data_IF_053281073680
#
_entry.id   IF_053281073680
#
_cell.length_a   1.000
_cell.length_b   1.000
_cell.length_c   1.000
_cell.angle_alpha   90.00
_cell.angle_beta   90.00
_cell.angle_gamma   90.00
#
_symmetry.space_group_name_H-M   'P 1'
#
loop_
_entity.id
_entity.type
_entity.pdbx_description
1 polymer ?
#
# COMPACT_ATOMS: atom_id res chain seq x y z
N UNK A 1 -4.80 -2.87 14.97
CA UNK A 1 -5.35 -3.05 13.12
C UNK A 1 -6.43 -2.13 13.73
N UNK A 2 -5.83 -2.00 12.06
CA UNK A 2 -7.39 -0.51 11.53
C UNK A 2 -7.64 -1.06 10.39
N UNK A 3 -9.10 -1.79 10.23
CA UNK A 3 -9.86 -2.50 9.24
C UNK A 3 -10.80 -1.42 9.13
N UNK A 4 -10.49 -0.82 7.98
CA UNK A 4 -11.58 0.23 7.52
C UNK A 4 -11.62 0.54 5.78
N UNK A 5 -12.35 0.90 5.28
CA UNK A 5 -12.18 1.16 4.14
C UNK A 5 -11.11 2.34 3.36
N UNK A 6 -11.21 2.17 2.11
CA UNK A 6 -10.10 3.10 1.26
C UNK A 6 -11.04 4.44 1.00
N UNK A 7 -10.37 5.87 1.19
CA UNK A 7 -10.83 6.90 0.79
C UNK A 7 -9.80 7.78 0.04
N UNK A 8 -10.16 8.80 -0.40
CA UNK A 8 -9.12 9.86 -1.75
C UNK A 8 -9.83 11.09 -0.83
N UNK A 9 -8.94 11.82 -0.75
CA UNK A 9 -9.98 13.17 -0.50
C UNK A 9 -9.08 14.45 -0.80
N UNK A 10 -9.57 14.58 -2.36
CA UNK A 10 -8.32 15.84 -3.31
C UNK A 10 -8.62 17.10 -2.26
N UNK A 11 -7.90 17.88 -2.51
CA UNK A 11 -7.58 18.94 -2.75
C UNK A 11 -7.71 19.93 -3.86
N UNK A 12 -8.91 20.96 -4.03
CA UNK A 12 -8.90 21.97 -4.79
C UNK A 12 -8.18 23.63 -4.38
N UNK A 13 -7.44 23.77 -5.51
CA UNK A 13 -6.83 25.23 -4.63
C UNK A 13 -7.20 26.52 -5.85
N UNK A 14 -8.24 26.17 -6.92
CA UNK A 14 -8.52 26.99 -7.79
C UNK A 14 -9.20 28.40 -6.90
N UNK A 15 -10.04 27.82 -6.18
CA UNK A 15 -10.55 29.10 -5.55
C UNK A 15 -9.81 30.27 -4.90
N UNK A 16 -8.55 29.56 -4.22
CA UNK A 16 -7.54 30.15 -3.64
C UNK A 16 -6.60 30.99 -4.80
N UNK A 17 -6.48 30.42 -5.45
CA UNK A 17 -5.74 31.44 -7.00
C UNK A 17 -6.34 32.23 -7.68
N UNK A 18 -7.67 32.14 -7.75
CA UNK A 18 -8.77 33.20 -7.65
C UNK A 18 -8.79 34.45 -7.08
N UNK A 19 -9.11 33.93 -6.09
CA UNK A 19 -9.18 35.04 -4.71
C UNK A 19 -7.26 36.02 -5.05
N UNK A 20 -6.34 35.30 -4.90
CA UNK A 20 -4.84 36.08 -5.40
C UNK A 20 -4.68 36.75 -6.33
N UNK A 21 -5.80 36.64 -7.28
CA UNK A 21 -5.82 37.19 -8.80
C UNK A 21 -4.23 36.09 -9.90
N UNK A 22 -3.85 35.22 -9.17
CA UNK A 22 -3.27 33.97 -10.10
C UNK A 22 -4.24 33.32 -11.16
N UNK A 23 -3.30 33.27 -12.19
CA UNK A 23 -4.23 32.75 -13.32
C UNK A 23 -3.23 31.13 -13.68
N UNK A 24 -4.00 30.04 -13.53
CA UNK A 24 -3.54 28.83 -14.06
C UNK A 24 -3.61 28.50 -15.43
N UNK A 25 -2.66 28.34 -16.30
CA UNK A 25 -2.57 28.00 -17.30
C UNK A 25 -2.25 26.65 -17.69
N UNK A 26 -3.48 25.82 -18.06
CA UNK A 26 -2.99 24.03 -17.85
C UNK A 26 -2.98 23.61 -19.78
N UNK A 27 -1.95 22.98 -20.14
CA UNK A 27 -1.92 21.94 -21.76
C UNK A 27 -1.81 21.45 -21.05
N UNK A 28 -2.74 19.89 -21.18
CA UNK A 28 -3.19 18.54 -21.01
C UNK A 28 -3.85 18.01 -22.56
N UNK A 29 -3.65 16.45 -22.69
CA UNK A 29 -4.58 15.95 -23.62
C UNK A 29 -4.95 14.95 -22.75
N UNK A 30 -5.78 14.71 -23.25
CA UNK A 30 -7.14 13.19 -22.78
C UNK A 30 -7.87 13.72 -21.54
N UNK A 31 -8.77 13.39 -21.55
CA UNK A 31 -9.98 13.58 -19.96
C UNK A 31 -9.53 12.95 -18.83
N UNK A 32 -9.08 11.98 -19.05
CA UNK A 32 -8.16 11.14 -17.49
C UNK A 32 -6.81 11.45 -16.98
N UNK A 33 -6.47 12.82 -17.58
CA UNK A 33 -5.13 13.13 -17.32
C UNK A 33 -5.74 14.70 -16.10
N UNK A 34 -6.31 13.87 -14.76
CA UNK A 34 -6.60 14.39 -13.44
C UNK A 34 -5.60 15.12 -12.93
N UNK A 35 -4.28 15.00 -12.85
CA UNK A 35 -3.43 15.78 -12.14
C UNK A 35 -3.88 17.10 -11.94
N UNK A 36 -3.64 17.53 -12.91
CA UNK A 36 -4.14 19.52 -13.19
C UNK A 36 -5.10 19.43 -12.12
N UNK A 37 -6.53 18.67 -12.20
CA UNK A 37 -7.71 19.03 -11.95
C UNK A 37 -7.50 20.06 -9.85
N UNK A 38 -6.16 20.10 -9.43
CA UNK A 38 -6.28 20.36 -8.08
C UNK A 38 -6.16 21.75 -8.50
N UNK A 39 -5.37 22.56 -9.23
CA UNK A 39 -5.04 23.95 -9.48
C UNK A 39 -6.18 24.68 -10.64
N UNK A 40 -7.11 23.53 -11.09
CA UNK A 40 -8.03 24.13 -12.50
C UNK A 40 -9.66 24.23 -11.97
N UNK A 41 -9.72 23.37 -10.94
CA UNK A 41 -11.24 22.91 -10.73
C UNK A 41 -11.55 22.83 -9.15
N UNK A 42 -13.02 23.33 -9.07
CA UNK A 42 -12.91 22.81 -7.69
C UNK A 42 -13.61 22.08 -7.05
N UNK A 43 -14.15 21.23 -7.95
CA UNK A 43 -14.47 19.51 -7.66
C UNK A 43 -13.70 18.54 -8.91
N UNK A 44 -13.69 17.79 -8.32
CA UNK A 44 -13.17 15.88 -9.22
C UNK A 44 -13.73 16.26 -10.25
N UNK A 45 -13.34 15.72 -11.88
CA UNK A 45 -14.13 15.59 -12.67
C UNK A 45 -14.74 14.23 -12.75
N UNK A 46 -15.58 14.35 -13.75
CA UNK A 46 -16.92 12.88 -13.72
C UNK A 46 -15.48 11.30 -13.98
N UNK A 47 -14.60 11.89 -14.83
CA UNK A 47 -13.16 10.79 -15.36
C UNK A 47 -12.60 10.37 -14.07
N UNK A 48 -12.15 11.71 -13.75
CA UNK A 48 -11.26 11.68 -12.81
C UNK A 48 -11.98 10.79 -11.28
N UNK A 49 -13.26 10.79 -11.18
CA UNK A 49 -13.80 10.09 -10.43
C UNK A 49 -14.10 9.06 -10.64
N UNK A 50 -14.30 8.70 -11.68
CA UNK A 50 -14.46 7.22 -12.45
C UNK A 50 -12.87 6.29 -12.01
N UNK A 51 -12.09 7.14 -12.70
CA UNK A 51 -10.59 6.57 -12.51
C UNK A 51 -10.15 6.13 -11.01
N UNK A 52 -10.79 6.82 -10.37
CA UNK A 52 -9.99 7.17 -8.90
C UNK A 52 -10.90 5.70 -7.90
N UNK A 53 -12.16 5.74 -8.46
CA UNK A 53 -12.85 4.58 -7.75
C UNK A 53 -12.79 3.42 -8.50
N UNK A 54 -12.99 3.20 -9.72
CA UNK A 54 -12.11 1.57 -10.48
C UNK A 54 -10.80 1.26 -9.40
N UNK A 55 -9.81 2.54 -9.24
CA UNK A 55 -8.65 2.17 -8.48
C UNK A 55 -8.86 1.55 -6.62
N UNK A 56 -9.85 2.40 -6.61
CA UNK A 56 -10.41 2.66 -4.96
C UNK A 56 -10.79 0.57 -5.10
N UNK A 57 -11.97 0.73 -5.69
CA UNK A 57 -13.06 -0.57 -5.72
C UNK A 57 -11.64 -2.25 -6.01
N UNK A 58 -10.68 -1.69 -6.89
CA UNK A 58 -9.82 -3.27 -7.11
C UNK A 58 -8.81 -3.28 -6.09
N UNK A 59 -8.17 -2.40 -5.61
CA UNK A 59 -7.50 -2.19 -4.13
C UNK A 59 -8.12 -3.03 -3.14
N UNK A 60 -9.57 -2.10 -2.84
CA UNK A 60 -10.21 -2.67 -1.85
C UNK A 60 -10.14 -4.42 -2.03
N UNK A 61 -10.85 -4.81 -3.09
CA UNK A 61 -11.32 -6.19 -3.34
C UNK A 61 -10.45 -7.00 -3.02
N UNK A 62 -9.23 -6.54 -3.63
CA UNK A 62 -7.88 -7.55 -3.35
C UNK A 62 -7.23 -7.49 -1.82
N UNK A 63 -7.49 -6.55 -1.04
CA UNK A 63 -7.00 -6.59 0.20
C UNK A 63 -8.06 -7.47 0.94
N UNK A 64 -9.48 -7.27 0.59
CA UNK A 64 -10.82 -7.67 1.57
C UNK A 64 -10.60 -9.28 1.24
N UNK A 65 -10.19 -9.88 -0.39
CA UNK A 65 -10.42 -11.20 -0.86
C UNK A 65 -9.21 -11.65 -0.07
N UNK A 66 -8.18 -10.91 0.06
CA UNK A 66 -6.98 -11.91 0.83
C UNK A 66 -7.31 -11.88 2.52
N UNK A 67 -7.84 -10.90 3.03
CA UNK A 67 -8.22 -11.22 4.46
C UNK A 67 -9.20 -12.91 4.43
N UNK A 68 -10.00 -12.33 3.47
CA UNK A 68 -11.11 -13.22 3.56
C UNK A 68 -11.09 -14.92 3.63
N UNK A 69 -10.20 -14.90 2.53
CA UNK A 69 -9.41 -16.16 2.05
C UNK A 69 -8.52 -17.01 3.23
N UNK A 70 -7.29 -16.27 3.86
CA UNK A 70 -6.56 -16.38 4.38
C UNK A 70 -6.99 -16.63 6.15
N UNK A 71 -8.30 -16.06 6.63
CA UNK A 71 -8.74 -15.80 7.60
C UNK A 71 -10.30 -16.80 7.56
N UNK A 72 -10.08 -17.33 6.36
CA UNK A 72 -11.77 -18.29 6.09
C UNK A 72 -12.83 -17.27 6.61
N UNK A 73 -13.33 -15.98 6.56
CA UNK A 73 -14.47 -15.42 6.84
C UNK A 73 -15.15 -14.79 5.22
N UNK A 74 -16.29 -14.83 4.91
CA UNK A 74 -16.97 -14.39 3.88
C UNK A 74 -16.51 -12.79 3.71
N UNK A 75 -16.16 -12.75 2.46
CA UNK A 75 -15.89 -10.75 1.74
C UNK A 75 -16.61 -9.91 2.37
N UNK A 76 -17.97 -10.66 2.60
CA UNK A 76 -19.17 -9.95 3.12
C UNK A 76 -19.29 -9.48 4.30
N UNK A 77 -18.81 -10.30 4.86
CA UNK A 77 -18.54 -9.78 6.25
C UNK A 77 -16.99 -8.97 6.85
N UNK A 78 -16.55 -9.23 6.26
CA UNK A 78 -15.39 -8.19 6.11
C UNK A 78 -15.51 -7.14 5.45
N UNK A 79 -16.39 -6.97 4.65
CA UNK A 79 -16.84 -5.39 4.43
C UNK A 79 -17.75 -4.86 5.92
N UNK A 80 -18.54 -5.64 6.24
CA UNK A 80 -19.35 -4.88 7.19
C UNK A 80 -18.50 -4.49 8.47
N UNK A 81 -17.03 -5.32 8.77
CA UNK A 81 -16.31 -4.90 9.57
C UNK A 81 -15.83 -4.04 9.38
N UNK A 82 -15.32 -3.35 8.55
CA UNK A 82 -14.67 -2.41 8.05
C UNK A 82 -15.31 -1.43 8.37
N UNK A 83 -16.66 -1.45 7.68
CA UNK A 83 -17.76 -0.26 8.22
C UNK A 83 -18.46 0.00 9.84
N UNK A 84 -17.92 -0.91 10.32
CA UNK A 84 -18.21 -0.71 11.83
C UNK A 84 -16.51 0.12 12.51
N UNK A 85 -15.95 0.58 11.45
CA UNK A 85 -14.95 1.43 11.96
C UNK A 85 -13.98 0.60 13.22
N UNK A 86 -13.46 -0.32 12.49
CA UNK A 86 -12.97 -1.36 13.70
C UNK A 86 -11.69 -0.95 14.58
N UNK A 87 -11.02 0.61 14.70
CA UNK A 87 -10.35 1.23 14.90
C UNK A 87 -10.89 1.57 16.47
N UNK A 88 -11.95 2.03 16.28
CA UNK A 88 -12.87 2.34 17.71
C UNK A 88 -13.38 0.68 18.84
N UNK A 89 -13.19 -0.06 17.96
CA UNK A 89 -14.10 -1.26 18.50
C UNK A 89 -12.79 -2.12 19.74
N UNK A 90 -13.27 -2.71 21.03
CA UNK A 90 -12.30 -2.95 21.87
C UNK A 90 -11.79 -3.98 21.33
N UNK A 91 -10.26 -4.31 21.78
CA UNK A 91 -10.00 -5.50 20.91
C UNK A 91 -10.05 -6.94 20.85
N UNK A 92 -10.78 -7.10 22.03
CA UNK A 92 -11.38 -8.32 22.20
C UNK A 92 -12.33 -8.89 21.00
N UNK A 93 -13.08 -7.76 20.06
CA UNK A 93 -13.91 -7.62 18.93
C UNK A 93 -13.11 -8.57 17.35
N UNK A 94 -11.77 -8.17 17.61
CA UNK A 94 -11.05 -8.48 16.83
C UNK A 94 -10.64 -9.75 16.70
N UNK A 95 -10.75 -11.04 18.08
CA UNK A 95 -10.73 -12.09 17.99
C UNK A 95 -11.91 -12.94 17.81
N UNK A 96 -13.16 -12.16 17.92
CA UNK A 96 -14.56 -12.29 17.81
C UNK A 96 -15.03 -12.49 16.57
N UNK A 97 -14.20 -11.92 16.19
CA UNK A 97 -14.45 -11.55 14.77
C UNK A 97 -13.53 -12.36 13.33
N UNK A 98 -12.55 -13.18 14.64
CA UNK A 98 -11.74 -14.10 13.80
C UNK A 98 -9.95 -13.52 12.98
N UNK A 99 -10.32 -12.17 13.25
CA UNK A 99 -9.30 -10.72 12.37
C UNK A 99 -7.67 -11.29 13.26
N UNK A 100 -8.03 -11.63 14.40
CA UNK A 100 -6.51 -12.08 14.70
C UNK A 100 -6.84 -13.42 16.10
N UNK A 101 -5.50 -14.17 16.01
CA UNK A 101 -6.09 -15.01 16.69
C UNK A 101 -5.89 -15.35 18.20
N UNK A 102 -5.34 -14.17 18.82
CA UNK A 102 -5.35 -13.49 20.47
C UNK A 102 -4.79 -12.20 20.63
N UNK A 103 -5.14 -12.24 22.00
CA UNK A 103 -4.51 -10.83 22.47
C UNK A 103 -3.38 -11.42 23.53
N UNK A 104 -2.47 -10.84 23.62
CA UNK A 104 -0.83 -10.87 24.08
C UNK A 104 -0.67 -9.61 24.92
N UNK A 105 0.02 -9.72 26.15
CA UNK A 105 1.07 -8.95 26.67
C UNK A 105 2.38 -9.32 26.23
N UNK A 106 3.18 -8.13 25.99
CA UNK A 106 4.58 -8.49 25.29
C UNK A 106 5.13 -9.92 26.28
N UNK A 107 5.25 -9.85 27.38
CA UNK A 107 5.87 -10.97 28.21
C UNK A 107 4.96 -12.27 27.47
N UNK A 108 3.65 -12.10 27.86
CA UNK A 108 2.81 -13.45 26.81
C UNK A 108 3.19 -13.55 25.42
N UNK A 109 3.71 -12.89 24.82
CA UNK A 109 3.86 -13.00 23.44
C UNK A 109 5.19 -13.85 23.70
N UNK A 110 6.43 -13.26 24.34
CA UNK A 110 7.79 -13.89 24.37
C UNK A 110 7.80 -15.70 24.60
N UNK A 111 6.60 -15.82 25.72
CA UNK A 111 6.18 -16.77 26.39
C UNK A 111 5.65 -17.68 25.21
N UNK A 112 4.92 -17.53 24.43
CA UNK A 112 4.24 -18.23 23.32
C UNK A 112 5.43 -18.56 22.22
N UNK A 113 6.59 -17.79 21.63
CA UNK A 113 7.04 -17.73 20.91
C UNK A 113 8.18 -19.16 21.66
N UNK A 114 8.69 -18.97 22.77
CA UNK A 114 9.36 -19.72 23.13
C UNK A 114 8.75 -21.04 22.95
N UNK A 115 7.68 -21.51 23.61
CA UNK A 115 6.88 -22.51 23.32
C UNK A 115 6.80 -23.08 21.68
N UNK A 116 6.88 -22.08 20.94
CA UNK A 116 6.55 -22.55 19.37
C UNK A 116 7.85 -23.34 18.99
N UNK A 117 8.79 -22.17 19.59
CA UNK A 117 10.56 -22.93 19.05
C UNK A 117 11.28 -23.50 19.99
N UNK A 118 10.93 -24.02 21.17
CA UNK A 118 11.64 -25.12 21.70
C UNK A 118 12.47 -24.41 22.43
N UNK A 119 12.79 -22.93 22.86
CA UNK A 119 13.95 -22.54 23.31
C UNK A 119 13.56 -21.36 23.50
N UNK A 120 15.11 -20.81 24.75
CA UNK A 120 14.50 -19.47 25.56
C UNK A 120 14.57 -18.41 24.63
N UNK A 121 14.04 -17.47 24.80
CA UNK A 121 13.93 -16.59 24.01
C UNK A 121 14.70 -15.19 24.22
N UNK A 122 15.40 -15.09 23.73
CA UNK A 122 16.51 -13.65 24.04
C UNK A 122 16.22 -12.71 22.83
N UNK A 123 15.58 -11.03 23.12
CA UNK A 123 15.08 -10.55 22.12
C UNK A 123 16.11 -9.86 21.01
N UNK A 124 17.22 -10.29 21.24
CA UNK A 124 18.41 -9.53 20.89
C UNK A 124 19.48 -10.28 19.97
N UNK A 125 18.67 -11.86 20.09
CA UNK A 125 19.70 -12.57 19.18
C UNK A 125 18.72 -13.64 18.94
N UNK A 126 17.56 -13.42 18.82
CA UNK A 126 15.98 -14.58 18.80
C UNK A 126 15.36 -13.83 17.68
N UNK A 127 15.98 -12.78 17.16
CA UNK A 127 15.20 -12.08 16.21
C UNK A 127 16.19 -11.50 15.16
N UNK A 128 15.20 -11.89 13.97
CA UNK A 128 16.31 -11.66 12.51
C UNK A 128 15.53 -10.59 11.49
N UNK A 129 15.93 -9.29 11.04
CA UNK A 129 14.92 -8.32 10.58
C UNK A 129 14.46 -9.12 8.89
N UNK A 130 13.79 -8.38 8.80
CA UNK A 130 13.03 -9.43 7.24
C UNK A 130 14.03 -9.16 6.38
N UNK A 131 14.56 -7.99 6.75
CA UNK A 131 15.83 -7.38 5.35
C UNK A 131 17.20 -8.81 5.40
N UNK A 132 18.21 -8.94 6.68
CA UNK A 132 18.56 -9.97 6.87
C UNK A 132 18.31 -11.51 6.05
N UNK A 133 17.04 -11.77 6.86
CA UNK A 133 16.60 -13.26 6.15
C UNK A 133 16.31 -13.02 4.90
N UNK A 134 15.97 -11.96 4.05
CA UNK A 134 16.29 -11.60 2.75
C UNK A 134 17.18 -11.91 1.91
N UNK A 135 18.58 -11.16 2.42
CA UNK A 135 19.58 -11.14 2.20
C UNK A 135 20.45 -12.71 2.56
N UNK A 136 20.27 -13.22 3.56
CA UNK A 136 21.06 -14.56 3.85
C UNK A 136 20.42 -15.28 2.90
N UNK A 137 20.27 -15.29 1.84
CA UNK A 137 20.37 -15.95 0.07
C UNK A 137 20.48 -17.58 0.34
N UNK A 138 20.00 -18.30 1.16
CA UNK A 138 19.86 -19.49 1.32
C UNK A 138 19.06 -20.20 0.50
N UNK A 139 17.66 -19.55 0.24
CA UNK A 139 17.13 -19.98 -0.93
C UNK A 139 16.89 -20.04 -1.99
N UNK A 140 18.31 -19.60 -2.67
CA UNK A 140 18.46 -19.12 -4.41
C UNK A 140 18.47 -20.00 -4.64
N UNK A 141 18.09 -21.05 -5.12
CA UNK A 141 18.45 -22.35 -6.28
C UNK A 141 19.16 -21.68 -7.92
N UNK A 142 20.40 -22.17 -7.39
CA UNK A 142 20.74 -21.77 -8.89
C UNK A 142 20.06 -22.41 -10.30
N UNK A 143 20.01 -21.50 -11.20
CA UNK A 143 18.76 -21.60 -12.26
C UNK A 143 20.00 -21.56 -13.59
N UNK A 144 19.89 -22.24 -14.71
CA UNK A 144 20.80 -21.95 -15.72
C UNK A 144 19.56 -20.79 -16.40
N UNK A 145 18.42 -20.94 -16.75
CA UNK A 145 17.55 -19.58 -16.82
C UNK A 145 17.76 -18.28 -16.03
N UNK A 146 17.50 -16.81 -16.09
CA UNK A 146 18.12 -16.09 -15.86
C UNK A 146 16.86 -15.10 -15.78
N UNK A 147 15.77 -14.44 -14.95
CA UNK A 147 15.49 -13.76 -15.12
C UNK A 147 15.35 -12.38 -14.45
N UNK A 148 15.89 -11.23 -15.19
CA UNK A 148 16.52 -10.17 -14.71
C UNK A 148 15.05 -9.21 -14.71
N UNK A 149 14.99 -8.55 -13.34
CA UNK A 149 14.26 -7.52 -13.26
C UNK A 149 14.54 -6.05 -12.89
N UNK A 150 14.32 -5.32 -13.78
CA UNK A 150 14.15 -4.00 -13.45
C UNK A 150 13.36 -3.15 -12.86
N UNK A 151 13.72 -2.79 -12.13
CA UNK A 151 12.86 -1.77 -11.26
C UNK A 151 12.85 -0.39 -11.69
N UNK A 152 11.97 0.16 -12.61
CA UNK A 152 11.23 1.80 -12.69
C UNK A 152 10.62 2.50 -11.64
N UNK A 153 11.20 2.90 -10.88
CA UNK A 153 10.45 4.04 -9.39
C UNK A 153 10.91 4.94 -9.49
N UNK A 154 9.90 6.05 -9.48
CA UNK A 154 9.72 7.08 -9.34
C UNK A 154 9.29 8.40 -9.89
N UNK A 155 9.92 9.84 -10.59
CA UNK A 155 9.10 10.34 -11.58
C UNK A 155 10.17 10.30 -12.78
N UNK A 156 9.94 10.54 -13.86
CA UNK A 156 10.19 10.32 -15.03
C UNK A 156 10.86 11.59 -15.79
N UNK A 157 12.08 11.69 -15.72
CA UNK A 157 12.97 13.11 -15.89
C UNK A 157 13.59 12.43 -16.91
N UNK A 158 14.62 13.92 -17.42
CA UNK A 158 15.84 13.63 -18.59
C UNK A 158 16.67 14.44 -17.46
N UNK A 159 17.32 13.27 -16.98
CA UNK A 159 18.82 13.66 -16.53
C UNK A 159 18.68 14.04 -14.73
N UNK A 160 17.98 13.61 -14.03
CA UNK A 160 17.52 13.52 -12.54
C UNK A 160 17.89 12.66 -12.05
N UNK A 161 18.61 12.78 -10.53
CA UNK A 161 19.33 11.48 -9.70
C UNK A 161 18.39 10.53 -8.94
N UNK A 162 16.94 11.17 -8.92
CA UNK A 162 15.96 10.85 -8.19
C UNK A 162 14.52 9.96 -9.04
N UNK A 163 14.65 9.67 -9.92
CA UNK A 163 13.64 8.92 -10.88
C UNK A 163 14.28 7.76 -11.81
N UNK A 164 13.30 7.83 -13.02
CA UNK A 164 13.78 6.97 -14.34
C UNK A 164 14.17 7.91 -14.93
N UNK A 165 15.22 8.08 -15.24
CA UNK A 165 16.59 8.68 -16.31
C UNK A 165 16.54 7.69 -17.63
N UNK A 166 15.88 8.44 -18.70
CA UNK A 166 16.15 7.85 -20.05
C UNK A 166 17.25 6.96 -20.26
N UNK A 167 18.31 7.62 -20.20
CA UNK A 167 19.47 7.62 -20.53
C UNK A 167 20.11 6.47 -19.65
N UNK A 168 19.87 6.26 -18.49
CA UNK A 168 20.22 5.34 -17.21
C UNK A 168 19.58 3.81 -17.48
N UNK A 169 18.33 3.78 -17.90
CA UNK A 169 17.30 2.99 -18.46
C UNK A 169 18.13 2.45 -19.53
N UNK A 170 18.60 3.28 -20.57
CA UNK A 170 18.78 2.77 -21.66
C UNK A 170 19.57 1.74 -21.71
N UNK A 171 20.88 2.66 -21.19
CA UNK A 171 22.19 1.52 -20.84
C UNK A 171 22.03 0.29 -20.11
N UNK A 172 20.98 0.16 -18.43
CA UNK A 172 20.59 -0.94 -17.77
C UNK A 172 20.08 -2.01 -18.92
N UNK A 173 19.21 -1.32 -19.99
CA UNK A 173 18.39 -2.24 -20.68
C UNK A 173 19.84 -2.83 -22.13
N UNK A 174 21.06 -2.19 -22.48
CA UNK A 174 21.65 -2.83 -23.52
C UNK A 174 20.81 -1.91 -24.68
N UNK A 175 20.63 -1.20 -24.60
CA UNK A 175 19.94 -0.26 -25.94
C UNK A 175 20.10 1.27 -26.20
#
# INVERSE_FOLDING_TARGET
IDLRGLAVTPVFFKNIFEKLGIKIQIAKVGEYKGATETYSRSEMSTENKEQTMALLHSTWDNVSLGIATDRKISKEKINAYAEESMFFQPPTKYVQYGLVDGLFYKDQFWHFLEQKVGKSFDEEKSLISLADYVSSGENVKKSRNKIAVIYAVGGIDDGGSDGIDSEELAKTLGI
#
